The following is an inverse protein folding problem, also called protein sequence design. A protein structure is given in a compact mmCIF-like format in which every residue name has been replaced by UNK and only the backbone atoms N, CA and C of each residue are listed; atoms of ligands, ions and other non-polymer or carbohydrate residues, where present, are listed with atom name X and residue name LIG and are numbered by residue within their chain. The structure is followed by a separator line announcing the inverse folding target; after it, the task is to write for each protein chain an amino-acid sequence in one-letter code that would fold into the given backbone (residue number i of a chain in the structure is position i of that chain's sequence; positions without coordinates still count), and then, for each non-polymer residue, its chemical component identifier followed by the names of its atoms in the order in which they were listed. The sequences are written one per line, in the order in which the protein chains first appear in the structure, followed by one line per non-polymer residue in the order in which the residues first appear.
data_IF_982276163149
#
_entry.id   IF_982276163149
#
_cell.length_a   1.000
_cell.length_b   1.000
_cell.length_c   1.000
_cell.angle_alpha   90.00
_cell.angle_beta   90.00
_cell.angle_gamma   90.00
#
_symmetry.space_group_name_H-M   'P 1'
#
loop_
_entity.id
_entity.type
_entity.pdbx_description
1 polymer ?
#
# COMPACT_ATOMS: atom_id res chain seq x y z
N UNK A 1 -12.86 -34.32 -0.30
CA UNK A 1 -12.07 -32.87 -0.70
C UNK A 1 -13.46 -32.31 -1.25
N UNK A 2 -13.55 -30.95 -0.84
CA UNK A 2 -14.43 -29.94 -1.73
C UNK A 2 -13.22 -29.40 -2.69
N UNK A 3 -13.06 -28.73 -4.17
CA UNK A 3 -12.33 -28.85 -4.90
C UNK A 3 -12.08 -27.25 -4.55
N UNK A 4 -10.97 -26.75 -4.11
CA UNK A 4 -11.07 -25.50 -4.31
C UNK A 4 -11.25 -24.36 -5.96
N UNK A 5 -12.34 -23.87 -5.38
CA UNK A 5 -12.69 -23.03 -6.09
C UNK A 5 -11.35 -21.99 -7.17
N UNK A 6 -11.88 -21.10 -8.06
CA UNK A 6 -10.75 -20.45 -8.67
C UNK A 6 -11.24 -19.65 -8.36
N UNK A 7 -12.20 -18.98 -7.52
CA UNK A 7 -12.08 -17.92 -6.43
C UNK A 7 -11.18 -17.93 -5.41
N UNK A 8 -11.64 -18.83 -5.05
CA UNK A 8 -10.72 -19.13 -3.60
C UNK A 8 -9.19 -19.24 -3.99
N UNK A 9 -8.50 -19.51 -5.02
CA UNK A 9 -7.38 -19.08 -5.61
C UNK A 9 -7.27 -17.87 -5.81
N UNK A 10 -8.21 -16.97 -6.48
CA UNK A 10 -7.66 -15.50 -6.86
C UNK A 10 -7.23 -14.89 -5.70
N UNK A 11 -8.59 -14.98 -4.76
CA UNK A 11 -8.32 -14.42 -3.26
C UNK A 11 -6.87 -14.86 -2.51
N UNK A 12 -6.40 -16.04 -2.49
CA UNK A 12 -4.75 -16.42 -1.63
C UNK A 12 -3.98 -15.45 -2.75
N UNK A 13 -4.13 -15.59 -3.98
CA UNK A 13 -2.94 -14.68 -4.23
C UNK A 13 -3.11 -13.45 -4.11
N UNK A 14 -4.19 -12.52 -4.28
CA UNK A 14 -4.37 -11.22 -3.79
C UNK A 14 -3.69 -10.75 -2.71
N UNK A 15 -4.13 -12.10 -1.95
CA UNK A 15 -3.65 -12.03 0.17
C UNK A 15 -2.15 -11.51 0.09
N UNK A 16 -1.31 -12.74 -0.52
CA UNK A 16 -0.26 -13.16 -0.70
C UNK A 16 0.82 -11.66 -1.01
N UNK A 17 0.34 -11.53 -2.34
CA UNK A 17 1.00 -9.81 -3.18
C UNK A 17 0.22 -8.81 -2.19
N UNK A 18 -0.73 -8.49 -1.62
CA UNK A 18 -0.82 -7.42 -0.47
C UNK A 18 -0.01 -7.39 0.82
N UNK A 19 0.01 -8.91 0.77
CA UNK A 19 0.76 -9.02 2.22
C UNK A 19 2.13 -8.61 1.89
N UNK A 20 2.78 -9.15 0.92
CA UNK A 20 4.18 -8.65 0.38
C UNK A 20 4.30 -7.19 0.32
N UNK A 21 3.38 -6.19 -0.45
CA UNK A 21 3.10 -4.59 -0.96
C UNK A 21 2.87 -4.31 0.84
N UNK A 22 2.14 -5.08 1.90
CA UNK A 22 1.98 -4.56 3.26
C UNK A 22 3.49 -4.32 4.17
N UNK A 23 4.65 -5.50 4.02
CA UNK A 23 5.41 -6.15 4.53
C UNK A 23 6.35 -4.66 4.32
N UNK A 24 6.41 -4.43 2.74
CA UNK A 24 7.84 -3.95 2.42
C UNK A 24 7.29 -2.38 2.30
N UNK A 25 6.29 -1.26 2.40
CA UNK A 25 5.82 -0.28 2.35
C UNK A 25 5.68 -0.39 4.39
N UNK A 26 5.47 -1.22 4.91
CA UNK A 26 5.36 -0.59 6.48
C UNK A 26 6.95 -1.09 7.07
N UNK A 27 8.30 -1.67 6.40
CA UNK A 27 9.03 -1.41 6.29
C UNK A 27 9.64 -0.05 6.00
N UNK A 28 9.20 0.27 4.95
CA UNK A 28 9.42 1.90 4.40
C UNK A 28 9.23 2.43 5.18
N UNK A 29 8.04 2.46 6.14
CA UNK A 29 7.58 3.59 6.67
C UNK A 29 7.98 3.80 8.06
N UNK A 30 8.62 2.93 8.58
CA UNK A 30 8.58 2.43 10.33
C UNK A 30 10.37 2.96 10.26
N UNK A 31 10.96 2.33 9.29
CA UNK A 31 12.25 2.00 8.99
C UNK A 31 13.56 3.24 8.30
N UNK A 32 12.56 4.58 8.41
CA UNK A 32 13.31 5.57 7.55
C UNK A 32 13.28 6.68 8.38
N UNK A 33 14.83 7.51 8.05
CA UNK A 33 14.84 8.55 8.55
C UNK A 33 14.46 9.80 8.79
N UNK A 34 12.86 10.01 7.63
CA UNK A 34 12.33 11.00 7.52
C UNK A 34 10.75 10.76 8.89
N UNK A 35 11.17 9.48 8.46
CA UNK A 35 9.86 9.31 9.69
C UNK A 35 10.44 9.61 11.55
N UNK A 36 11.32 9.40 11.60
CA UNK A 36 12.30 9.40 12.86
C UNK A 36 12.20 10.92 12.64
N UNK A 37 12.76 11.83 11.98
CA UNK A 37 12.72 13.70 11.81
C UNK A 37 11.61 14.35 12.39
N UNK A 38 10.16 13.33 11.61
CA UNK A 38 9.18 13.99 11.97
C UNK A 38 8.42 13.57 12.91
N UNK A 39 8.99 12.61 14.00
CA UNK A 39 8.46 12.14 15.02
C UNK A 39 9.18 13.05 16.34
N UNK A 40 9.76 14.09 15.89
CA UNK A 40 10.72 15.02 16.71
C UNK A 40 9.56 16.07 17.10
N UNK A 41 9.01 16.79 18.44
CA UNK A 41 8.47 17.04 18.87
C UNK A 41 8.28 18.60 18.70
N UNK A 42 7.27 19.16 17.55
CA UNK A 42 7.39 20.70 17.02
C UNK A 42 7.81 20.77 15.59
N UNK A 43 8.77 19.48 14.82
CA UNK A 43 9.55 19.26 13.21
C UNK A 43 7.77 19.34 12.84
N UNK A 44 6.94 18.87 12.79
CA UNK A 44 5.80 18.51 12.01
C UNK A 44 4.32 20.03 12.03
N UNK A 45 4.94 20.93 12.93
CA UNK A 45 4.41 22.29 12.61
C UNK A 45 5.31 22.91 11.84
N UNK A 46 6.42 22.86 12.56
CA UNK A 46 7.65 23.83 11.76
C UNK A 46 7.73 23.58 10.13
N UNK A 47 7.83 22.19 9.72
CA UNK A 47 7.65 21.69 8.72
C UNK A 47 6.28 21.83 7.76
N UNK A 48 5.45 21.93 8.09
CA UNK A 48 3.85 22.68 7.83
C UNK A 48 4.36 24.12 7.39
N UNK A 49 4.77 24.79 8.30
CA UNK A 49 5.04 26.16 7.41
C UNK A 49 6.07 26.43 6.25
N UNK A 50 7.07 25.17 5.93
CA UNK A 50 7.70 25.61 5.30
C UNK A 50 7.83 25.02 3.87
N UNK A 51 7.15 25.68 2.57
CA UNK A 51 6.90 25.34 1.98
C UNK A 51 7.70 24.05 0.96
N UNK A 52 8.60 24.07 1.11
CA UNK A 52 10.31 23.40 0.77
C UNK A 52 9.91 21.85 1.57
N UNK A 53 9.57 21.58 2.60
CA UNK A 53 9.06 20.44 3.67
C UNK A 53 7.85 19.69 3.16
N UNK A 54 8.14 18.48 2.70
CA UNK A 54 7.25 17.38 1.97
C UNK A 54 6.64 16.82 3.17
N UNK A 55 5.48 18.18 4.03
CA UNK A 55 4.49 18.07 4.72
C UNK A 55 3.41 17.06 4.86
N UNK A 56 3.04 16.71 3.55
CA UNK A 56 1.87 15.61 2.88
C UNK A 56 2.35 14.39 2.90
N UNK A 57 4.32 14.08 2.74
CA UNK A 57 4.19 12.83 2.90
C UNK A 57 3.94 11.90 3.78
N UNK A 58 3.66 12.38 4.90
CA UNK A 58 3.61 11.73 5.89
C UNK A 58 2.32 10.65 6.16
N UNK A 59 1.54 11.96 5.79
CA UNK A 59 0.21 11.52 5.59
C UNK A 59 -0.02 10.62 4.98
N UNK A 60 0.63 10.55 3.58
CA UNK A 60 0.45 9.72 2.52
C UNK A 60 0.63 8.48 2.78
N UNK A 61 2.03 8.07 3.36
CA UNK A 61 2.29 7.27 3.86
C UNK A 61 1.93 6.29 4.89
N UNK A 62 1.31 7.10 5.82
CA UNK A 62 0.37 6.69 6.84
C UNK A 62 -1.01 5.63 6.36
N UNK A 63 -1.56 6.71 4.97
CA UNK A 63 -2.64 6.29 4.98
C UNK A 63 -2.43 4.94 3.76
N UNK A 64 -1.27 4.66 3.24
CA UNK A 64 -0.99 3.65 2.63
C UNK A 64 -0.53 2.63 3.67
N UNK A 65 -0.20 2.88 4.65
CA UNK A 65 0.44 1.86 5.95
C UNK A 65 -1.52 0.88 6.61
N UNK A 66 -1.98 1.98 6.84
CA UNK A 66 -3.28 1.84 7.38
C UNK A 66 -4.26 1.22 6.47
N UNK A 67 -4.29 1.40 5.08
CA UNK A 67 -5.27 0.55 4.53
C UNK A 67 -4.86 -0.39 3.97
N UNK A 68 -3.48 -0.89 3.89
CA UNK A 68 -2.94 -2.06 3.07
C UNK A 68 -3.10 -2.53 5.04
N UNK A 69 -2.74 -2.66 5.83
CA UNK A 69 -3.15 -3.83 6.75
C UNK A 69 -4.62 -3.98 7.13
N UNK A 70 -5.45 -2.69 6.94
CA UNK A 70 -6.98 -3.21 6.98
C UNK A 70 -7.17 -4.11 5.80
N UNK A 71 -6.85 -3.82 4.71
CA UNK A 71 -7.40 -4.99 3.55
C UNK A 71 -6.51 -6.05 3.68
N UNK A 72 -5.64 -6.36 4.45
CA UNK A 72 -4.71 -7.99 4.76
C UNK A 72 -6.02 -8.69 5.51
N UNK A 73 -6.16 -7.81 7.09
CA UNK A 73 -7.39 -8.12 7.55
C UNK A 73 -8.72 -8.57 7.04
N UNK A 74 -9.20 -7.59 6.03
CA UNK A 74 -10.05 -7.94 5.09
C UNK A 74 -10.36 -8.92 4.08
N UNK A 75 -9.28 -8.94 3.65
CA UNK A 75 -8.94 -10.68 2.68
C UNK A 75 -9.16 -12.08 2.86
N UNK A 76 -8.43 -12.04 4.54
CA UNK A 76 -8.49 -13.02 5.35
C UNK A 76 -9.94 -13.60 5.68
N UNK A 77 -10.53 -12.57 6.21
CA UNK A 77 -11.96 -12.62 6.18
C UNK A 77 -12.80 -13.42 5.17
N UNK A 78 -12.58 -12.47 4.00
CA UNK A 78 -13.59 -12.96 3.05
C UNK A 78 -12.84 -14.55 2.13
N UNK A 79 -11.73 -14.96 2.46
CA UNK A 79 -11.25 -16.29 2.14
C UNK A 79 -11.87 -17.23 3.24
N UNK A 80 -12.03 -16.76 4.89
CA UNK A 80 -12.75 -18.09 5.55
C UNK A 80 -14.29 -17.61 5.48
N UNK A 81 -14.56 -16.67 4.90
CA UNK A 81 -16.18 -16.79 4.37
C UNK A 81 -16.63 -17.52 3.73
N UNK A 82 -15.72 -17.73 2.90
CA UNK A 82 -15.93 -18.70 1.03
C UNK A 82 -15.82 -19.80 1.58
N UNK A 83 -15.45 -20.55 3.09
CA UNK A 83 -15.30 -22.05 3.26
C UNK A 83 -16.68 -22.10 4.12
N UNK A 84 -17.04 -21.30 4.97
CA UNK A 84 -18.43 -21.16 5.59
C UNK A 84 -19.57 -21.02 4.99
N UNK A 85 -19.82 -19.98 4.26
CA UNK A 85 -21.37 -19.19 3.78
C UNK A 85 -21.28 -19.94 2.30
N UNK A 86 -22.60 -20.13 1.58
CA UNK A 86 -23.44 -20.57 0.65
C UNK A 86 -22.33 -19.02 -0.36
N UNK A 87 -22.31 -19.67 -1.59
CA UNK A 87 -21.53 -18.69 -2.20
C UNK A 87 -22.55 -17.57 -2.77
N UNK A 88 -23.42 -18.57 -3.29
CA UNK A 88 -25.02 -17.63 -3.72
C UNK A 88 -24.85 -16.52 -3.42
N UNK A 89 -24.87 -16.21 -1.58
CA UNK A 89 -25.23 -15.51 -0.25
C UNK A 89 -24.38 -14.31 -0.84
N UNK A 90 -23.03 -14.65 -1.09
CA UNK A 90 -21.94 -13.34 -1.18
C UNK A 90 -21.69 -13.18 -2.39
N UNK A 91 -21.93 -13.59 -3.16
CA UNK A 91 -21.40 -13.02 -4.46
C UNK A 91 -21.20 -11.69 -4.95
N UNK A 92 -22.71 -10.91 -4.49
CA UNK A 92 -22.43 -9.38 -4.93
C UNK A 92 -21.51 -8.35 -3.78
N UNK A 93 -22.15 -8.87 -2.67
CA UNK A 93 -21.45 -8.33 -1.46
C UNK A 93 -19.38 -8.65 -1.93
N UNK A 94 -19.12 -9.51 -1.75
CA UNK A 94 -17.89 -9.88 -2.04
C UNK A 94 -17.19 -9.65 -3.22
N UNK A 95 -18.08 -9.41 -4.21
CA UNK A 95 -17.43 -8.74 -5.65
C UNK A 95 -17.53 -7.37 -5.67
N UNK A 96 -17.93 -6.84 -4.86
CA UNK A 96 -18.12 -5.18 -4.26
C UNK A 96 -17.28 -4.55 -2.86
N UNK A 97 -16.81 -5.94 -2.81
CA UNK A 97 -15.62 -5.26 -1.42
C UNK A 97 -14.34 -5.51 -2.63
N UNK A 98 -14.59 -6.46 -3.68
CA UNK A 98 -13.13 -6.33 -3.95
C UNK A 98 -12.69 -5.13 -5.20
N UNK A 99 -13.96 -4.77 -5.71
CA UNK A 99 -13.93 -3.46 -6.55
C UNK A 99 -13.04 -2.64 -5.33
N UNK A 100 -14.14 -2.56 -4.46
CA UNK A 100 -13.67 -1.46 -3.33
C UNK A 100 -12.58 -1.10 -3.17
N UNK A 101 -11.75 -2.72 -2.74
CA UNK A 101 -10.67 -2.74 -2.28
C UNK A 101 -9.47 -2.31 -3.17
N UNK A 102 -9.69 -3.14 -4.57
CA UNK A 102 -8.65 -2.41 -5.91
C UNK A 102 -8.79 -1.03 -5.85
N UNK A 103 -9.81 -0.37 -5.74
CA UNK A 103 -9.51 1.19 -5.91
C UNK A 103 -9.06 1.90 -4.72
N UNK A 104 -8.86 1.75 -3.61
CA UNK A 104 -8.51 2.06 -2.46
C UNK A 104 -6.77 1.39 -2.39
N UNK A 105 -6.47 0.29 -2.83
CA UNK A 105 -5.09 0.25 -3.32
C UNK A 105 -4.80 1.01 -4.18
N UNK A 106 -4.93 0.77 -5.21
CA UNK A 106 -4.77 1.79 -6.26
C UNK A 106 -4.46 3.05 -5.83
N UNK A 107 -5.37 3.64 -5.50
CA UNK A 107 -4.96 5.21 -4.48
C UNK A 107 -4.19 5.08 -3.86
N UNK A 108 -3.49 4.34 -2.96
CA UNK A 108 -2.87 4.05 -1.90
C UNK A 108 -1.75 3.73 -2.12
N UNK A 109 -1.27 2.90 -3.07
CA UNK A 109 -0.24 2.37 -4.08
C UNK A 109 0.06 4.26 -4.98
N UNK A 110 -0.59 4.82 -5.36
CA UNK A 110 0.12 5.92 -5.88
C UNK A 110 0.48 7.43 -4.83
N UNK A 111 -0.59 7.33 -3.74
CA UNK A 111 0.03 7.82 -2.55
C UNK A 111 1.22 7.51 -1.66
N UNK A 112 2.04 6.04 -1.45
CA UNK A 112 3.13 6.19 -1.20
C UNK A 112 4.23 6.63 -2.30
N UNK A 113 3.98 6.43 -3.65
CA UNK A 113 5.17 6.44 -4.70
C UNK A 113 5.09 8.23 -4.98
N UNK A 114 3.72 8.81 -4.78
CA UNK A 114 4.00 10.55 -4.92
C UNK A 114 4.37 10.92 -3.21
N UNK A 115 4.62 9.96 -2.10
CA UNK A 115 5.13 10.37 -0.90
C UNK A 115 6.32 10.41 -1.14
N UNK A 116 7.18 8.85 -1.66
CA UNK A 116 8.52 9.17 -2.10
C UNK A 116 8.88 10.05 -2.81
N UNK A 117 8.72 10.37 -3.68
CA UNK A 117 8.95 11.50 -4.98
C UNK A 117 9.09 12.72 -4.23
N UNK A 118 8.39 13.19 -3.26
CA UNK A 118 8.14 14.19 -2.40
C UNK A 118 9.06 14.98 -1.55
N UNK A 119 9.41 13.19 -0.94
CA UNK A 119 10.82 13.19 0.05
C UNK A 119 11.74 13.26 -1.05
N UNK A 120 12.06 12.45 -1.89
CA UNK A 120 13.56 12.67 -2.28
C UNK A 120 13.64 13.88 -2.98
N UNK A 121 12.89 14.60 -3.67
CA UNK A 121 12.57 15.82 -4.37
C UNK A 121 13.24 17.22 -3.27
N UNK A 122 12.61 16.82 -1.57
CA UNK A 122 12.71 17.72 -0.74
C UNK A 122 14.84 17.79 0.03
N UNK A 123 14.92 16.42 -0.17
CA UNK A 123 16.06 15.80 0.28
C UNK A 123 17.18 15.68 -0.44
N UNK A 124 17.13 15.56 -1.80
CA UNK A 124 18.43 15.40 -2.57
C UNK A 124 18.55 16.41 -3.71
N UNK A 125 18.95 17.70 -3.50
CA UNK A 125 19.04 18.52 -4.29
C UNK A 125 19.93 18.25 -5.80
N UNK A 126 19.53 18.77 -6.62
CA UNK A 126 20.46 18.34 -8.01
C UNK A 126 21.97 18.51 -8.27
N UNK A 127 22.26 19.58 -7.45
CA UNK A 127 23.91 20.05 -7.24
C UNK A 127 24.61 18.77 -6.28
N UNK A 128 23.92 17.87 -5.43
CA UNK A 128 24.48 17.25 -4.73
C UNK A 128 25.12 16.22 -4.79
N UNK A 129 26.36 15.49 -4.77
CA UNK A 129 27.17 14.46 -5.47
C UNK A 129 26.38 13.15 -5.54
N UNK A 130 26.69 12.18 -6.71
CA UNK A 130 25.66 11.25 -6.72
C UNK A 130 25.90 10.25 -5.30
N UNK A 131 27.16 10.02 -5.30
CA UNK A 131 26.87 9.06 -3.82
C UNK A 131 26.57 9.61 -2.84
N UNK A 132 26.28 10.68 -2.94
CA UNK A 132 25.68 11.74 -1.42
C UNK A 132 23.90 11.51 -1.77
N UNK A 133 22.93 11.63 -2.79
CA UNK A 133 21.98 10.85 -3.72
C UNK A 133 21.64 9.40 -3.26
N UNK A 134 22.67 8.89 -3.36
CA UNK A 134 22.39 7.53 -3.61
C UNK A 134 22.25 6.83 -1.61
N UNK A 135 23.21 7.39 -0.62
CA UNK A 135 22.60 7.40 0.70
C UNK A 135 21.68 8.00 0.97
N UNK A 136 21.14 9.05 0.55
CA UNK A 136 19.56 9.88 1.06
C UNK A 136 18.50 9.08 0.32
N UNK A 137 18.78 8.20 -0.17
CA UNK A 137 17.48 7.62 -0.87
C UNK A 137 17.69 6.15 -0.29
N UNK A 138 18.88 5.93 0.17
CA UNK A 138 18.79 4.25 0.85
C UNK A 138 18.48 4.89 2.55
N UNK A 139 18.82 6.03 3.27
CA UNK A 139 18.15 5.94 4.56
C UNK A 139 16.68 6.87 4.50
N UNK A 140 16.06 7.09 3.36
CA UNK A 140 14.45 7.29 3.27
C UNK A 140 14.03 6.43 2.61
N UNK A 141 14.47 5.05 2.38
CA UNK A 141 14.20 4.21 2.06
C UNK A 141 13.18 4.19 0.45
N UNK A 142 13.56 5.08 -0.35
CA UNK A 142 12.84 5.47 -1.34
C UNK A 142 12.27 4.19 -2.63
N UNK A 143 13.78 3.25 -2.40
CA UNK A 143 13.54 2.33 -3.69
C UNK A 143 12.22 1.28 -2.93
N UNK A 144 12.37 1.07 -1.56
CA UNK A 144 11.18 0.33 -1.07
C UNK A 144 9.84 0.87 -0.39
N UNK A 145 9.83 2.22 -1.09
CA UNK A 145 8.57 3.26 -1.32
C UNK A 145 7.94 2.64 -3.04
N UNK A 146 8.51 2.82 -3.65
CA UNK A 146 8.40 2.58 -4.55
C UNK A 146 8.50 1.37 -4.90
N UNK A 147 8.79 0.44 -4.60
CA UNK A 147 8.48 -1.22 -4.68
C UNK A 147 7.23 -1.68 -3.55
N UNK A 148 6.63 -1.36 -2.59
CA UNK A 148 5.71 -1.28 -1.70
C UNK A 148 4.52 -0.42 -3.04
N UNK A 149 4.59 0.86 -3.28
CA UNK A 149 3.83 1.34 -4.21
C UNK A 149 3.17 0.55 -5.40
N UNK A 150 4.31 0.37 -6.26
CA UNK A 150 3.82 -0.58 -7.15
C UNK A 150 3.30 -2.06 -7.05
N UNK A 151 3.54 -2.76 -6.22
CA UNK A 151 2.87 -3.86 -5.32
C UNK A 151 1.44 -3.39 -5.12
N UNK A 152 1.51 -2.46 -4.37
CA UNK A 152 -0.49 -2.12 -4.29
C UNK A 152 -0.82 -2.15 -5.10
N UNK A 153 -0.58 -1.50 -6.54
CA UNK A 153 -1.30 -0.98 -7.72
C UNK A 153 -1.27 -2.21 -8.32
N UNK A 154 -0.26 -3.07 -8.27
CA UNK A 154 -0.31 -4.76 -9.31
C UNK A 154 -1.35 -5.52 -8.58
N UNK A 155 -1.01 -5.45 -7.45
CA UNK A 155 -2.49 -6.00 -6.06
C UNK A 155 -4.12 -5.34 -6.87
N UNK A 156 -3.94 -4.17 -6.39
CA UNK A 156 -5.60 -3.70 -7.26
C UNK A 156 -5.66 -3.93 -8.06
N UNK A 157 -4.70 -4.29 -9.35
CA UNK A 157 -5.64 -5.17 -10.45
C UNK A 157 -5.89 -6.35 -10.40
N UNK A 158 -5.45 -7.48 -9.18
CA UNK A 158 -5.89 -8.64 -9.32
C UNK A 158 -7.14 -8.47 -8.55
N UNK A 159 -7.14 -7.49 -7.62
CA UNK A 159 -8.43 -7.07 -6.81
C UNK A 159 -9.67 -6.80 -7.85
N UNK A 160 -9.45 -6.14 -8.76
CA UNK A 160 -10.72 -5.81 -9.82
C UNK A 160 -10.88 -7.04 -10.58
N UNK A 161 -10.16 -8.01 -11.02
CA UNK A 161 -9.60 -9.50 -11.95
C UNK A 161 -10.56 -10.19 -11.11
N UNK A 162 -10.19 -10.26 -9.59
CA UNK A 162 -10.97 -11.44 -8.81
C UNK A 162 -12.39 -10.86 -8.44
N UNK A 163 -13.08 -9.27 -8.69
CA UNK A 163 -14.37 -8.69 -8.37
C UNK A 163 -14.98 -9.36 -9.64
N UNK A 164 -14.51 -9.20 -10.54
CA UNK A 164 -15.21 -9.54 -12.31
C UNK A 164 -15.44 -11.31 -12.01
N UNK A 165 -14.27 -11.97 -12.29
CA UNK A 165 -14.61 -13.66 -11.38
C UNK A 165 -15.84 -14.20 -10.55
N UNK A 166 -15.98 -13.01 -9.18
CA UNK A 166 -16.79 -13.43 -8.69
C UNK A 166 -17.94 -13.03 -9.35
N UNK A 167 -18.20 -12.06 -9.94
CA UNK A 167 -19.72 -11.39 -10.10
C UNK A 167 -19.53 -12.33 -11.04
N UNK A 168 -19.34 -12.87 -12.45
CA UNK A 168 -19.13 -14.05 -13.42
C UNK A 168 -19.59 -15.31 -12.71
N UNK A 169 -19.03 -15.93 -11.66
CA UNK A 169 -19.52 -17.17 -10.94
C UNK A 169 -21.19 -17.40 -10.49
#
# INVERSE_FOLDING_TARGET
MKEISKVVIAKIVCLVVLFIATVVGCHAHFNNIFKDWWDVKGVPEACKAVKACPSNAMAMERTFVAFTIIFVILSVISIVASFVIDAGKLRLPDAGYHAVAGLLLFISGILLIAAASQIDDATTPSTSPGQTIRLLREYTKYSNKLAGGSLAIIDALLYFATSGLIFKS
#
